data_IF_087265731926
#
_entry.id   IF_087265731926
#
_cell.length_a   1.000
_cell.length_b   1.000
_cell.length_c   1.000
_cell.angle_alpha   90.00
_cell.angle_beta   90.00
_cell.angle_gamma   90.00
#
_symmetry.space_group_name_H-M   'P 1'
#
loop_
_entity.id
_entity.type
_entity.pdbx_description
1 polymer ?
#
# COMPACT_ATOMS: atom_id res chain seq x y z
N UNK A 1 -29.26 2.06 -0.24
CA UNK A 1 -29.54 0.87 0.20
C UNK A 1 -28.37 -0.36 -0.14
N UNK A 2 -27.72 -0.08 -0.91
CA UNK A 2 -26.63 -1.50 -1.22
C UNK A 2 -25.66 -1.64 -0.10
N UNK A 3 -25.48 -0.22 0.65
CA UNK A 3 -24.64 -0.55 1.92
C UNK A 3 -24.98 0.00 3.40
N UNK A 4 -26.05 -0.25 3.67
CA UNK A 4 -27.16 0.17 4.54
C UNK A 4 -26.59 -1.15 5.79
N UNK A 5 -26.05 -0.89 7.04
CA UNK A 5 -25.71 -1.55 7.41
C UNK A 5 -24.15 -2.23 7.52
N UNK A 6 -23.43 -2.05 6.36
CA UNK A 6 -21.70 -1.95 6.06
C UNK A 6 -21.17 -1.80 7.45
N UNK A 7 -20.77 -2.96 8.29
CA UNK A 7 -20.12 -3.00 9.55
C UNK A 7 -18.34 -3.30 8.87
N UNK A 8 -17.15 -3.27 9.23
CA UNK A 8 -15.84 -3.19 8.92
C UNK A 8 -14.94 -3.36 9.37
N UNK A 9 -15.29 -4.18 10.69
CA UNK A 9 -14.16 -4.04 11.69
C UNK A 9 -13.08 -4.76 11.76
N UNK A 10 -11.61 -4.30 11.53
CA UNK A 10 -10.31 -4.79 11.97
C UNK A 10 -10.35 -5.85 13.35
N UNK A 11 -10.39 -7.21 13.24
CA UNK A 11 -10.55 -8.01 14.40
C UNK A 11 -8.97 -8.94 14.84
N UNK A 12 -8.47 -7.83 14.40
CA UNK A 12 -6.98 -8.65 15.03
C UNK A 12 -5.82 -8.19 13.07
N UNK A 13 -4.62 -9.02 13.85
CA UNK A 13 -3.42 -9.17 12.85
C UNK A 13 -2.72 -10.06 12.97
N UNK A 14 -2.10 -10.64 12.13
CA UNK A 14 -1.07 -11.48 11.75
C UNK A 14 0.43 -11.28 11.79
N UNK A 15 1.17 -12.06 12.11
CA UNK A 15 3.12 -11.46 12.09
C UNK A 15 3.23 -12.66 10.82
N UNK A 16 3.66 -12.44 9.76
CA UNK A 16 4.21 -13.26 9.06
C UNK A 16 5.69 -13.31 8.98
N UNK A 17 6.33 -14.52 8.84
CA UNK A 17 7.53 -14.62 8.69
C UNK A 17 8.32 -15.52 7.61
N UNK A 18 7.50 -15.86 7.08
CA UNK A 18 8.10 -17.07 6.09
C UNK A 18 9.67 -16.34 5.27
N UNK A 19 9.48 -14.48 4.98
CA UNK A 19 10.89 -14.26 4.16
C UNK A 19 11.24 -12.93 5.00
N UNK A 20 10.53 -12.56 4.70
CA UNK A 20 10.51 -10.80 5.82
C UNK A 20 9.27 -10.54 6.64
N UNK A 21 10.09 -10.24 7.78
CA UNK A 21 9.01 -9.97 8.84
C UNK A 21 7.85 -8.76 8.05
N UNK A 22 6.54 -9.34 8.53
CA UNK A 22 5.48 -8.14 8.20
C UNK A 22 4.29 -8.33 8.93
N UNK A 23 3.30 -7.48 8.73
CA UNK A 23 2.23 -7.64 10.08
C UNK A 23 1.17 -7.71 8.68
N UNK A 24 0.02 -8.12 8.48
CA UNK A 24 -1.42 -8.34 8.02
C UNK A 24 -2.64 -7.80 9.12
N UNK A 25 -3.01 -7.15 8.72
CA UNK A 25 -4.21 -6.56 9.70
C UNK A 25 -5.88 -7.55 8.84
N UNK A 26 -6.07 -8.12 9.50
CA UNK A 26 -7.41 -9.17 9.70
C UNK A 26 -9.00 -8.60 9.73
N UNK A 27 -9.29 -8.15 8.67
CA UNK A 27 -10.87 -7.22 8.64
C UNK A 27 -12.08 -8.13 8.19
N UNK A 28 -12.69 -8.21 8.82
CA UNK A 28 -13.87 -8.38 8.54
C UNK A 28 -15.31 -7.48 7.89
N UNK A 29 -15.34 -7.81 6.66
CA UNK A 29 -16.55 -7.33 5.78
C UNK A 29 -17.93 -7.93 6.03
N UNK A 30 -18.69 -6.88 6.64
CA UNK A 30 -19.79 -7.59 7.41
C UNK A 30 -21.31 -6.39 6.33
N UNK A 31 -21.61 -7.31 5.29
CA UNK A 31 -23.13 -6.58 4.54
C UNK A 31 -24.58 -6.59 5.43
N UNK A 32 -24.58 -8.21 5.80
CA UNK A 32 -25.35 -8.26 6.71
C UNK A 32 -25.34 -8.97 8.05
N UNK A 33 -26.37 -8.88 8.90
CA UNK A 33 -25.87 -9.28 10.25
C UNK A 33 -25.71 -11.07 9.88
N UNK A 34 -24.76 -11.20 9.88
CA UNK A 34 -24.08 -12.73 10.14
C UNK A 34 -23.46 -13.01 8.73
N UNK A 35 -23.56 -12.35 7.91
CA UNK A 35 -22.89 -13.07 6.09
C UNK A 35 -21.71 -12.03 6.12
N UNK A 36 -20.79 -12.27 5.88
CA UNK A 36 -19.56 -11.69 5.23
C UNK A 36 -18.54 -12.68 5.58
N UNK A 37 -17.31 -11.59 4.95
CA UNK A 37 -15.55 -12.35 4.44
C UNK A 37 -14.63 -11.64 5.16
N UNK A 38 -13.42 -12.57 5.04
CA UNK A 38 -12.20 -11.45 5.40
C UNK A 38 -11.31 -10.84 4.76
N UNK A 39 -10.49 -9.84 4.56
CA UNK A 39 -9.98 -9.81 3.51
C UNK A 39 -8.38 -8.99 4.49
N UNK A 40 -7.90 -9.28 4.36
CA UNK A 40 -6.22 -8.98 4.46
C UNK A 40 -5.47 -7.95 3.93
N UNK A 41 -5.06 -6.87 4.87
CA UNK A 41 -4.55 -5.86 4.32
C UNK A 41 -3.11 -5.20 4.93
N UNK A 42 -2.04 -4.91 4.37
CA UNK A 42 -1.08 -4.47 5.22
C UNK A 42 -1.02 -2.74 5.34
N UNK A 43 -0.47 -2.41 6.23
CA UNK A 43 -0.70 -0.41 6.48
C UNK A 43 -0.10 -0.45 4.88
N UNK A 44 0.30 -0.60 4.11
CA UNK A 44 1.04 -0.07 3.27
C UNK A 44 -0.13 -0.05 1.99
N UNK A 45 -1.24 -0.87 2.19
CA UNK A 45 -2.25 -1.21 1.23
C UNK A 45 -3.34 -0.04 1.62
N UNK A 46 -3.25 0.28 3.21
CA UNK A 46 -4.06 1.53 3.54
C UNK A 46 -3.52 2.89 3.15
N UNK A 47 -2.33 3.39 2.62
CA UNK A 47 -1.29 4.40 2.38
C UNK A 47 -1.94 4.18 1.39
N UNK A 48 -2.07 3.20 -0.28
CA UNK A 48 -2.22 3.20 -1.70
C UNK A 48 -3.79 3.74 -1.14
N UNK A 49 -4.58 2.99 -0.66
CA UNK A 49 -6.24 3.50 -0.67
C UNK A 49 -6.21 4.79 -0.34
N UNK A 50 -5.75 5.66 0.41
CA UNK A 50 -5.60 6.84 0.75
C UNK A 50 -5.06 8.15 -0.19
N UNK A 51 -3.97 7.54 -0.81
CA UNK A 51 -3.62 8.58 -1.77
C UNK A 51 -4.55 8.40 -3.13
N UNK A 52 -5.24 7.03 -3.36
CA UNK A 52 -6.59 7.08 -4.68
C UNK A 52 -7.14 8.22 -3.86
N UNK A 53 -7.86 7.98 -2.71
CA UNK A 53 -8.98 8.66 -2.12
C UNK A 53 -8.74 10.06 -2.33
N UNK A 54 -7.72 10.59 -1.86
CA UNK A 54 -7.19 11.79 -1.79
C UNK A 54 -7.12 12.55 -3.38
N UNK A 55 -6.87 11.57 -4.50
CA UNK A 55 -6.72 12.12 -5.51
C UNK A 55 -8.27 12.21 -5.88
N UNK A 56 -9.40 11.28 -5.95
CA UNK A 56 -10.76 11.28 -6.04
C UNK A 56 -11.85 12.58 -5.51
N UNK A 57 -11.42 12.39 -4.09
CA UNK A 57 -11.86 13.07 -3.37
C UNK A 57 -11.07 14.20 -2.72
N UNK A 58 -10.29 15.54 -3.23
CA UNK A 58 -9.30 16.32 -2.84
C UNK A 58 -9.82 17.20 -1.23
N UNK A 59 -11.36 17.09 -0.97
CA UNK A 59 -11.62 18.13 0.34
C UNK A 59 -11.77 16.84 1.26
N UNK A 60 -11.87 15.44 1.12
CA UNK A 60 -12.19 14.33 1.95
C UNK A 60 -10.38 13.68 2.16
N UNK A 61 -10.37 14.75 3.67
CA UNK A 61 -8.95 14.20 4.35
C UNK A 61 -8.71 13.38 5.22
N UNK A 62 -8.49 12.23 5.14
CA UNK A 62 -8.35 11.13 5.91
C UNK A 62 -7.06 11.06 6.54
N UNK A 63 -7.09 10.62 7.81
CA UNK A 63 -5.43 10.55 8.90
C UNK A 63 -5.20 9.17 8.89
N UNK A 64 -4.19 8.68 8.63
CA UNK A 64 -3.38 7.16 8.95
C UNK A 64 -2.91 7.70 9.91
N UNK A 65 -2.86 6.25 11.02
CA UNK A 65 -1.77 6.70 12.09
C UNK A 65 -0.47 6.30 11.62
N UNK A 66 0.32 6.81 12.26
CA UNK A 66 2.10 7.36 11.73
C UNK A 66 2.53 6.21 11.67
N UNK A 67 3.49 6.13 10.75
CA UNK A 67 4.50 5.29 10.54
C UNK A 67 5.47 5.43 11.53
N UNK A 68 5.90 4.38 12.04
CA UNK A 68 6.62 4.23 13.00
C UNK A 68 8.36 3.57 12.20
N UNK A 69 9.10 4.56 12.29
CA UNK A 69 10.58 4.46 11.79
C UNK A 69 11.45 4.72 12.28
N UNK A 70 11.57 4.32 13.76
CA UNK A 70 12.44 4.26 14.83
C UNK A 70 12.67 3.72 16.17
N UNK A 71 11.14 2.71 15.97
CA UNK A 71 10.97 1.54 17.04
C UNK A 71 10.43 0.65 16.21
N UNK A 72 10.52 -0.94 16.88
CA UNK A 72 10.01 -2.11 16.15
C UNK A 72 8.51 -1.99 15.98
N UNK A 73 8.62 -2.39 14.57
CA UNK A 73 6.99 -2.15 14.22
C UNK A 73 6.14 -3.48 14.52
N UNK A 74 6.75 -4.41 15.57
CA UNK A 74 6.07 -5.42 15.92
C UNK A 74 5.78 -5.35 17.45
N UNK A 75 5.89 -4.96 18.00
CA UNK A 75 5.72 -4.08 19.49
C UNK A 75 4.11 -3.99 19.53
N UNK A 76 3.37 -5.26 20.37
CA UNK A 76 2.06 -5.53 20.33
C UNK A 76 1.38 -3.78 20.90
N UNK A 77 1.79 -3.04 21.67
CA UNK A 77 1.00 -1.86 22.08
C UNK A 77 0.56 -1.05 20.84
N UNK A 78 1.82 -0.60 20.11
CA UNK A 78 1.91 -0.09 18.63
C UNK A 78 1.23 -0.54 17.88
N UNK A 79 1.19 -2.18 17.74
CA UNK A 79 0.14 -2.46 16.78
C UNK A 79 -1.33 -2.45 16.84
N UNK A 80 -2.00 -2.00 18.22
CA UNK A 80 -2.81 -2.04 19.07
C UNK A 80 -3.18 -0.73 18.94
N UNK A 81 -2.71 0.12 18.98
CA UNK A 81 -2.74 1.87 18.43
C UNK A 81 -2.86 1.54 16.86
N UNK A 82 -1.97 0.89 16.29
CA UNK A 82 -2.12 1.19 15.14
C UNK A 82 -3.82 0.90 14.28
N UNK A 83 -4.41 -0.39 14.74
CA UNK A 83 -5.50 -1.12 14.90
C UNK A 83 -6.46 0.00 14.84
N UNK A 84 -6.73 0.83 16.39
CA UNK A 84 -7.72 1.77 16.28
C UNK A 84 -7.77 2.89 15.21
N UNK A 85 -5.94 3.45 15.03
CA UNK A 85 -6.17 4.44 14.13
C UNK A 85 -6.47 4.02 12.82
N UNK A 86 -6.30 2.56 12.29
CA UNK A 86 -6.79 2.17 10.75
C UNK A 86 -8.02 1.53 11.16
N UNK A 87 -9.29 1.45 12.13
CA UNK A 87 -10.45 1.36 12.18
C UNK A 87 -10.72 2.77 12.26
N UNK A 88 -10.35 3.62 12.72
CA UNK A 88 -10.71 5.20 12.53
C UNK A 88 -10.92 5.25 11.36
N UNK A 89 -10.06 4.94 10.64
CA UNK A 89 -9.82 5.54 8.79
C UNK A 89 -10.85 4.69 8.26
N UNK A 90 -11.13 3.33 8.27
CA UNK A 90 -12.09 2.44 7.78
C UNK A 90 -13.46 3.31 8.20
N UNK A 91 -13.63 3.48 9.25
CA UNK A 91 -15.45 3.94 9.70
C UNK A 91 -14.95 4.88 9.11
N UNK A 92 -14.25 6.34 8.36
CA UNK A 92 -14.29 7.28 7.86
C UNK A 92 -14.61 7.19 6.47
N UNK A 93 -13.91 6.15 6.07
CA UNK A 93 -14.61 5.44 4.97
C UNK A 93 -15.60 5.12 4.70
N UNK A 94 -16.06 4.37 5.29
CA UNK A 94 -17.33 3.36 5.22
C UNK A 94 -18.83 4.73 5.39
N UNK A 95 -17.93 5.40 6.37
CA UNK A 95 -19.28 6.86 6.74
C UNK A 95 -19.69 7.54 5.74
N UNK A 96 -19.26 7.99 3.98
CA UNK A 96 -19.75 7.97 2.93
C UNK A 96 -20.07 7.06 2.03
N UNK A 97 -20.93 7.22 1.21
CA UNK A 97 -21.50 6.37 0.36
C UNK A 97 -21.08 6.60 -1.23
N UNK A 98 -20.81 7.96 -1.85
CA UNK A 98 -19.73 8.13 -2.50
C UNK A 98 -18.36 7.85 -2.38
N UNK A 99 -17.95 7.40 -1.42
CA UNK A 99 -16.89 6.58 -1.57
C UNK A 99 -16.75 5.28 -1.38
N UNK A 100 -17.76 4.83 -0.49
CA UNK A 100 -18.00 2.86 -0.31
C UNK A 100 -17.69 2.45 -1.92
N UNK A 101 -18.74 3.53 -2.47
CA UNK A 101 -19.27 3.22 -4.10
C UNK A 101 -17.61 3.27 -5.00
N UNK A 102 -16.91 4.05 -4.68
CA UNK A 102 -15.74 4.12 -5.38
C UNK A 102 -14.74 2.87 -5.75
N UNK A 103 -14.57 2.71 -6.65
CA UNK A 103 -13.70 1.44 -7.87
C UNK A 103 -12.31 1.03 -6.44
N UNK A 104 -11.49 2.44 -6.03
CA UNK A 104 -10.62 1.70 -4.93
C UNK A 104 -10.95 0.92 -3.58
N UNK A 105 -12.02 1.45 -3.02
CA UNK A 105 -12.64 0.93 -1.76
C UNK A 105 -13.67 -0.28 -2.26
N UNK A 106 -13.92 -0.55 -3.36
CA UNK A 106 -15.09 -1.71 -3.43
C UNK A 106 -13.89 -2.78 -3.39
N UNK A 107 -12.40 -2.37 -4.90
CA UNK A 107 -11.55 -3.26 -4.84
C UNK A 107 -10.90 -3.30 -3.31
N UNK A 108 -10.43 -2.71 -2.80
CA UNK A 108 -9.48 -2.95 -1.47
C UNK A 108 -10.56 -3.52 -0.11
N UNK A 109 -12.01 -3.25 0.14
CA UNK A 109 -12.90 -4.47 0.89
C UNK A 109 -13.47 -5.64 0.05
N UNK A 110 -12.68 -5.98 -1.43
CA UNK A 110 -13.40 -6.92 -2.04
C UNK A 110 -15.12 -6.82 -2.40
N UNK A 111 -15.77 -5.96 -2.79
CA UNK A 111 -17.23 -5.54 -2.28
C UNK A 111 -17.85 -6.49 -3.42
N UNK A 112 -17.46 -6.39 -4.71
CA UNK A 112 -17.97 -6.90 -5.63
C UNK A 112 -17.37 -8.53 -6.36
N UNK A 113 -16.79 -9.14 -5.27
CA UNK A 113 -15.86 -10.51 -5.56
C UNK A 113 -15.23 -10.99 -4.10
N UNK A 114 -16.39 -11.50 -3.38
CA UNK A 114 -15.78 -11.69 -1.76
C UNK A 114 -15.40 -13.00 -2.00
N UNK A 115 -14.25 -13.33 -1.51
CA UNK A 115 -13.30 -14.29 -1.36
C UNK A 115 -14.08 -15.26 -0.60
N UNK A 116 -13.71 -16.29 -1.10
CA UNK A 116 -13.92 -17.77 -0.67
C UNK A 116 -13.77 -17.88 0.72
N UNK A 117 -14.87 -18.47 1.88
CA UNK A 117 -14.33 -18.84 3.38
C UNK A 117 -12.88 -19.68 3.51
N UNK A 118 -12.27 -20.39 2.28
CA UNK A 118 -11.30 -21.45 2.01
C UNK A 118 -10.01 -20.55 1.60
N UNK A 119 -10.54 -19.75 1.25
CA UNK A 119 -9.10 -18.83 0.18
C UNK A 119 -8.41 -18.00 0.98
N UNK A 120 -9.13 -17.90 2.82
CA UNK A 120 -8.55 -16.58 3.07
C UNK A 120 -7.15 -17.12 3.63
N UNK A 121 -6.15 -17.26 3.07
CA UNK A 121 -5.15 -17.19 4.13
C UNK A 121 -4.05 -17.47 2.65
N UNK A 122 -3.93 -18.52 1.51
CA UNK A 122 -3.11 -18.62 0.63
C UNK A 122 -3.46 -17.74 -0.65
N UNK A 123 -4.00 -17.37 -1.02
CA UNK A 123 -3.86 -16.10 -2.08
C UNK A 123 -3.57 -15.29 -1.66
N UNK A 124 -4.10 -14.32 -0.38
CA UNK A 124 -3.64 -13.27 0.42
C UNK A 124 -2.24 -13.22 0.46
N UNK A 125 -1.70 -15.17 0.51
CA UNK A 125 0.10 -15.06 1.05
C UNK A 125 0.47 -14.59 -0.34
N UNK A 126 -0.24 -15.80 -1.70
CA UNK A 126 -0.06 -15.49 -2.79
C UNK A 126 0.61 -14.17 -3.65
N UNK A 127 -0.30 -13.56 -2.90
CA UNK A 127 -0.66 -11.87 -3.52
C UNK A 127 0.43 -10.83 -2.77
N UNK A 128 0.57 -11.03 -1.09
CA UNK A 128 1.89 -10.44 -0.77
C UNK A 128 2.70 -11.32 -1.53
N UNK A 129 3.46 -12.24 -1.83
CA UNK A 129 4.62 -12.62 -2.36
C UNK A 129 4.80 -12.51 -3.75
N UNK A 130 3.65 -11.94 -4.74
CA UNK A 130 4.55 -11.84 -6.10
C UNK A 130 4.04 -10.11 -6.24
N UNK A 131 3.81 -9.40 -4.79
CA UNK A 131 3.52 -8.06 -4.84
C UNK A 131 5.26 -7.56 -4.25
N UNK A 132 5.91 -8.82 -3.26
CA UNK A 132 7.02 -8.27 -2.54
C UNK A 132 8.20 -8.64 -3.75
N UNK A 133 7.90 -9.93 -4.08
CA UNK A 133 9.15 -10.15 -5.59
C UNK A 133 8.99 -9.25 -6.71
N UNK A 134 8.07 -8.28 -7.27
CA UNK A 134 7.72 -6.91 -7.80
C UNK A 134 8.24 -5.94 -6.98
N UNK A 135 8.24 -5.57 -6.03
CA UNK A 135 9.01 -4.66 -5.12
C UNK A 135 10.13 -4.65 -4.95
N UNK A 136 10.72 -6.06 -4.92
CA UNK A 136 12.26 -6.61 -4.49
C UNK A 136 12.90 -5.99 -6.43
N UNK A 137 12.39 -6.72 -7.53
CA UNK A 137 12.72 -6.38 -8.79
C UNK A 137 12.82 -5.25 -9.09
N UNK A 138 11.71 -3.90 -8.99
CA UNK A 138 11.79 -2.78 -9.38
C UNK A 138 12.64 -1.72 -8.33
N UNK A 139 12.72 -2.12 -7.43
CA UNK A 139 14.17 -1.57 -6.47
C UNK A 139 15.52 -1.68 -6.98
N UNK A 140 15.86 -3.22 -7.56
CA UNK A 140 16.98 -3.58 -7.93
C UNK A 140 16.79 -2.89 -9.58
N UNK A 141 16.20 -3.17 -10.17
CA UNK A 141 16.27 -2.31 -11.43
C UNK A 141 16.53 -0.97 -11.15
N UNK A 142 15.21 -0.18 -10.38
CA UNK A 142 16.13 1.76 -10.27
C UNK A 142 17.13 1.45 -9.45
N UNK A 143 18.03 0.37 -8.97
CA UNK A 143 19.66 0.73 -8.82
C UNK A 143 20.10 0.48 -9.83
N UNK A 144 20.12 -0.30 -10.97
CA UNK A 144 20.96 -0.66 -11.94
C UNK A 144 20.78 1.23 -12.78
N UNK A 145 19.56 1.11 -13.16
CA UNK A 145 19.35 2.48 -14.05
C UNK A 145 19.92 3.44 -13.31
N UNK A 146 20.30 3.81 -11.99
CA UNK A 146 20.81 4.95 -11.06
C UNK A 146 22.26 4.93 -11.53
N UNK A 147 22.57 3.97 -11.72
CA UNK A 147 24.14 3.95 -11.80
C UNK A 147 24.25 3.91 -13.24
N UNK A 148 23.73 3.27 -14.38
CA UNK A 148 23.90 3.56 -15.48
C UNK A 148 23.54 5.12 -16.06
N UNK A 149 22.56 5.92 -15.39
CA UNK A 149 22.90 6.96 -15.36
C UNK A 149 23.76 7.92 -14.80
N UNK A 150 24.26 7.79 -13.53
CA UNK A 150 25.71 8.75 -13.36
C UNK A 150 26.38 8.55 -14.43
N UNK A 151 27.00 6.58 -14.69
CA UNK A 151 28.20 6.51 -15.90
C UNK A 151 27.66 7.72 -16.94
N UNK A 152 26.28 7.49 -17.71
CA UNK A 152 25.90 8.91 -18.73
C UNK A 152 26.65 10.00 -18.78
N UNK A 153 26.20 10.24 -17.14
CA UNK A 153 26.48 12.11 -16.99
C UNK A 153 27.83 12.05 -17.19
N UNK A 154 29.01 11.00 -16.15
CA UNK A 154 30.23 10.95 -16.35
C UNK A 154 30.45 11.46 -18.00
N UNK A 155 29.96 10.16 -18.41
CA UNK A 155 30.84 10.41 -19.93
C UNK A 155 30.37 11.73 -20.78
N UNK A 156 29.20 12.26 -20.63
CA UNK A 156 28.91 13.26 -21.61
C UNK A 156 29.69 14.72 -20.67
N UNK A 157 30.05 14.50 -19.42
CA UNK A 157 30.77 15.58 -19.16
C UNK A 157 32.00 15.69 -19.96
N UNK A 158 32.72 14.62 -20.01
CA UNK A 158 34.17 14.14 -20.65
C UNK A 158 34.46 14.54 -21.69
N UNK A 159 33.01 14.08 -22.82
CA UNK A 159 32.70 15.01 -23.99
C UNK A 159 32.36 16.50 -24.58
N UNK A 160 31.94 16.94 -23.33
CA UNK A 160 31.33 18.09 -23.88
C UNK A 160 32.92 18.94 -23.14
N UNK A 161 33.62 18.48 -22.45
CA UNK A 161 35.57 19.38 -21.56
C UNK A 161 35.95 18.93 -22.91
N UNK A 162 35.89 17.62 -23.80
CA UNK A 162 36.75 17.59 -24.98
C UNK A 162 36.45 18.96 -26.32
N UNK A 163 35.35 19.04 -26.36
CA UNK A 163 34.73 19.67 -27.59
C UNK A 163 35.16 21.00 -27.15
N UNK A 164 34.85 21.45 -25.91
CA UNK A 164 35.32 22.96 -25.30
C UNK A 164 36.24 23.09 -25.66
N UNK A 165 37.50 22.44 -25.80
CA UNK A 165 38.59 21.86 -25.64
C UNK A 165 39.28 22.35 -27.39
N UNK A 166 38.31 21.62 -28.17
CA UNK A 166 38.95 21.58 -29.55
C UNK A 166 38.10 22.73 -29.67
N UNK A 167 37.15 23.51 -29.60
CA UNK A 167 36.77 24.62 -29.88
C UNK A 167 37.73 25.60 -29.89
N UNK A 168 37.96 26.00 -28.13
CA UNK A 168 39.14 26.65 -27.73
C UNK A 168 40.64 26.36 -28.85
N UNK A 169 41.09 25.52 -28.98
CA UNK A 169 42.02 25.40 -30.37
C UNK A 169 41.53 26.02 -31.77
N UNK A 170 40.79 26.09 -32.26
CA UNK A 170 39.82 25.96 -34.07
C UNK A 170 39.49 27.60 -33.34
N UNK A 171 39.56 27.88 -32.45
CA UNK A 171 39.14 30.02 -32.74
C UNK A 171 40.39 30.14 -32.25
#
# INVERSE_FOLDING_TARGET
>A
EEFEGLRVPIIGYEIMEQRARYTLFKIHVQVEADEGWFVFRRYSDFQRLNEKLRNLFPTFRLALPPKRWFKDNFDPTFLEDRILGLQAFVNNVIGHVDIVDSDPVREFFCLDDPPDPLDRLEESRALCESLEECVYNLRREVLEKNHEVESLKAELARSKARQEELERRLG
#
